data_IF_970746280773
#
_entry.id   IF_970746280773
#
_cell.length_a   1.000
_cell.length_b   1.000
_cell.length_c   1.000
_cell.angle_alpha   90.00
_cell.angle_beta   90.00
_cell.angle_gamma   90.00
#
_symmetry.space_group_name_H-M   'P 1'
#
loop_
_entity.id
_entity.type
_entity.pdbx_description
1 polymer ?
#
# COMPACT_ATOMS: atom_id res chain seq x y z
N UNK A 1 8.52 5.64 -26.02
CA UNK A 1 8.21 4.80 -24.87
C UNK A 1 8.60 5.61 -23.63
N UNK A 2 9.23 6.71 -23.44
CA UNK A 2 8.99 7.89 -22.38
C UNK A 2 7.95 8.15 -22.36
N UNK A 3 6.32 8.77 -23.36
CA UNK A 3 5.18 8.95 -23.22
C UNK A 3 4.43 7.78 -22.23
N UNK A 4 4.62 6.29 -22.37
CA UNK A 4 3.96 5.36 -21.84
C UNK A 4 4.37 5.34 -20.59
N UNK A 5 6.01 5.60 -20.13
CA UNK A 5 6.62 5.26 -18.59
C UNK A 5 5.78 6.73 -17.81
N UNK A 6 5.91 7.77 -18.65
CA UNK A 6 5.16 9.18 -17.84
C UNK A 6 3.92 9.05 -17.60
N UNK A 7 2.98 8.61 -18.46
CA UNK A 7 1.80 7.59 -18.13
C UNK A 7 1.51 6.63 -17.40
N UNK A 8 2.26 5.42 -17.10
CA UNK A 8 2.57 4.83 -15.97
C UNK A 8 2.49 5.36 -14.65
N UNK A 9 3.36 6.20 -14.28
CA UNK A 9 3.62 6.81 -12.96
C UNK A 9 2.60 7.51 -12.71
N UNK A 10 1.82 8.59 -13.52
CA UNK A 10 1.29 9.46 -13.50
C UNK A 10 0.09 9.07 -13.31
N UNK A 11 -0.22 7.75 -13.74
CA UNK A 11 -1.57 6.62 -13.22
C UNK A 11 -1.79 5.64 -12.37
N UNK A 12 -0.86 5.18 -11.66
CA UNK A 12 -0.31 4.61 -10.53
C UNK A 12 -0.35 5.44 -9.08
N UNK A 13 0.45 6.72 -9.32
CA UNK A 13 0.69 7.47 -7.70
C UNK A 13 -0.13 8.71 -7.87
N UNK A 14 -0.38 9.79 -9.35
CA UNK A 14 -1.17 10.57 -8.91
C UNK A 14 -2.37 10.88 -9.00
N UNK A 15 -2.69 9.90 -10.79
CA UNK A 15 -4.47 9.79 -10.71
C UNK A 15 -4.50 9.25 -9.69
N UNK A 16 -4.10 8.09 -8.92
CA UNK A 16 -4.82 6.74 -8.00
C UNK A 16 -5.15 7.10 -7.28
N UNK A 17 -6.57 7.80 -7.02
CA UNK A 17 -7.83 8.14 -6.12
C UNK A 17 -7.76 7.47 -4.74
N UNK A 18 -7.43 5.91 -4.88
CA UNK A 18 -7.34 4.87 -3.50
C UNK A 18 -6.25 5.50 -2.17
N UNK A 19 -4.72 6.04 -3.22
CA UNK A 19 -3.53 6.38 -2.53
C UNK A 19 -3.84 8.16 -2.25
N UNK A 20 -4.46 8.44 -3.18
CA UNK A 20 -4.11 9.99 -2.65
C UNK A 20 -5.14 10.53 -1.50
N UNK A 21 -6.60 10.16 -1.80
CA UNK A 21 -7.81 10.36 -1.21
C UNK A 21 -7.89 9.45 -0.04
N UNK A 22 -7.59 8.33 0.32
CA UNK A 22 -8.10 7.15 1.53
C UNK A 22 -7.28 6.81 2.37
N UNK A 23 -5.70 7.14 2.07
CA UNK A 23 -4.68 6.31 3.18
C UNK A 23 -4.01 7.35 3.77
N UNK A 24 -5.34 8.72 3.91
CA UNK A 24 -3.86 9.53 4.57
C UNK A 24 -5.30 11.15 5.16
N UNK A 25 -6.61 11.00 4.59
CA UNK A 25 -7.61 12.37 5.17
C UNK A 25 -7.31 12.55 6.57
N UNK A 26 -7.27 12.24 7.09
CA UNK A 26 -7.26 12.65 8.66
C UNK A 26 -5.51 12.96 9.27
N UNK A 27 -4.35 12.87 8.75
CA UNK A 27 -3.24 12.91 8.60
C UNK A 27 -2.90 14.35 7.66
N UNK A 28 -3.66 14.45 6.44
CA UNK A 28 -3.18 15.59 5.70
C UNK A 28 -3.99 16.60 6.13
N UNK A 29 -5.24 16.58 7.18
CA UNK A 29 -6.08 17.36 7.47
C UNK A 29 -5.67 18.40 8.26
N UNK A 30 -4.69 17.65 9.59
CA UNK A 30 -3.90 18.00 10.41
C UNK A 30 -2.73 18.56 10.14
N UNK A 31 -2.07 18.21 9.12
CA UNK A 31 -0.63 18.48 8.70
C UNK A 31 -0.25 19.39 7.46
N UNK A 32 -1.38 19.69 6.61
CA UNK A 32 -1.30 20.56 5.48
C UNK A 32 -0.74 21.94 5.17
N UNK A 33 -0.62 22.36 6.75
CA UNK A 33 -0.31 24.16 6.77
C UNK A 33 1.34 24.01 6.76
N UNK A 34 1.98 22.83 7.15
CA UNK A 34 2.87 22.70 7.42
C UNK A 34 4.28 21.59 6.68
N UNK A 35 4.83 22.22 5.37
CA UNK A 35 5.27 21.57 4.74
C UNK A 35 6.83 20.49 5.03
N UNK A 36 7.36 21.28 6.05
CA UNK A 36 8.49 20.11 6.90
C UNK A 36 7.85 18.91 7.35
N UNK A 37 6.59 18.91 7.84
CA UNK A 37 6.04 18.08 8.61
C UNK A 37 5.39 16.99 7.99
N UNK A 38 4.62 17.40 6.77
CA UNK A 38 4.38 16.97 5.41
C UNK A 38 5.17 15.43 4.51
N UNK A 39 5.91 16.68 4.52
CA UNK A 39 7.12 15.37 4.03
C UNK A 39 7.53 14.44 4.94
N UNK A 40 7.93 14.00 6.22
CA UNK A 40 8.51 13.39 7.49
C UNK A 40 7.31 12.28 7.59
N UNK A 41 5.90 12.88 6.89
CA UNK A 41 4.71 11.92 7.16
C UNK A 41 4.76 10.78 6.18
N UNK A 42 4.70 11.55 4.82
CA UNK A 42 5.01 11.22 3.63
C UNK A 42 6.25 9.83 3.35
N UNK A 43 7.59 10.08 3.89
CA UNK A 43 8.56 9.53 3.30
C UNK A 43 7.90 8.30 4.84
N UNK A 44 7.55 8.48 6.17
CA UNK A 44 6.73 7.21 7.09
C UNK A 44 5.85 5.99 6.46
N UNK A 45 5.21 7.51 5.92
CA UNK A 45 3.61 6.24 5.26
C UNK A 45 4.24 5.37 3.87
N UNK A 46 5.03 5.54 3.18
CA UNK A 46 6.01 5.10 2.03
C UNK A 46 6.55 3.97 2.18
N UNK A 47 7.36 4.15 3.28
CA UNK A 47 8.04 2.80 4.00
C UNK A 47 7.43 1.92 5.09
N UNK A 48 5.93 2.39 5.41
CA UNK A 48 5.26 1.49 6.26
C UNK A 48 4.62 0.68 4.71
N UNK A 49 4.13 1.44 4.41
CA UNK A 49 3.31 0.44 2.74
C UNK A 49 4.80 -0.61 2.10
N UNK A 50 5.44 0.03 1.99
CA UNK A 50 6.57 -0.65 1.01
C UNK A 50 6.54 -2.18 1.91
N UNK A 51 6.37 -2.14 3.11
CA UNK A 51 6.59 -3.07 3.96
C UNK A 51 5.11 -4.14 3.77
N UNK A 52 4.11 -3.05 4.75
CA UNK A 52 3.09 -4.10 4.78
C UNK A 52 2.26 -4.52 4.09
N UNK A 53 2.44 -4.23 2.76
CA UNK A 53 1.79 -4.47 1.73
C UNK A 53 2.48 -6.08 0.99
N UNK A 54 3.60 -5.89 1.25
CA UNK A 54 4.19 -7.72 0.52
C UNK A 54 3.79 -8.76 1.58
N UNK A 55 4.25 -7.95 2.84
CA UNK A 55 4.11 -8.59 3.73
C UNK A 55 2.53 -9.38 3.84
N UNK A 56 1.72 -8.53 4.07
CA UNK A 56 0.09 -9.29 3.88
C UNK A 56 0.06 -9.87 2.94
N UNK A 57 0.34 -10.06 1.75
CA UNK A 57 0.55 -10.41 0.51
C UNK A 57 0.95 -12.03 0.89
N UNK A 58 2.17 -12.17 1.51
CA UNK A 58 2.95 -13.59 1.83
C UNK A 58 1.21 -13.70 2.79
N UNK A 59 1.13 -12.95 3.63
CA UNK A 59 0.12 -13.55 4.90
C UNK A 59 -1.04 -14.08 4.09
N UNK A 60 -2.01 -13.54 3.13
CA UNK A 60 -2.49 -14.19 2.55
C UNK A 60 -2.63 -15.86 1.81
N UNK A 61 -1.58 -15.18 0.71
CA UNK A 61 -1.13 -16.58 0.42
C UNK A 61 -0.69 -17.99 1.37
N UNK A 62 0.01 -17.43 2.30
CA UNK A 62 0.15 -18.29 3.48
C UNK A 62 -0.65 -19.28 4.57
N UNK A 63 -1.58 -17.88 4.51
CA UNK A 63 -2.37 -18.59 5.66
C UNK A 63 -3.85 -18.47 6.04
N UNK A 64 -4.19 -17.76 4.74
CA UNK A 64 -5.72 -17.01 4.54
C UNK A 64 -6.53 -17.55 3.12
N UNK A 65 -5.54 -17.72 2.46
CA UNK A 65 -6.44 -18.68 0.95
C UNK A 65 -6.63 -19.45 0.83
N UNK A 66 -7.51 -20.04 0.30
CA UNK A 66 -7.95 -21.50 0.67
C UNK A 66 -7.10 -22.52 0.24
N UNK A 67 -6.95 -23.49 0.97
CA UNK A 67 -5.66 -24.29 1.26
C UNK A 67 -4.92 -23.87 1.15
N UNK A 68 -4.04 -22.50 1.50
CA UNK A 68 -2.93 -22.12 2.19
C UNK A 68 -2.31 -22.87 2.99
N UNK A 69 -3.21 -23.27 3.96
CA UNK A 69 -2.39 -24.47 5.37
C UNK A 69 -1.96 -25.91 4.63
N UNK A 70 -1.90 -25.97 3.49
CA UNK A 70 -1.62 -26.81 2.81
C UNK A 70 -0.25 -27.63 3.25
N UNK A 71 0.64 -26.45 3.39
CA UNK A 71 2.26 -26.69 3.99
C UNK A 71 2.32 -26.92 5.76
N UNK A 72 1.06 -27.11 6.04
CA UNK A 72 1.00 -26.88 7.85
C UNK A 72 0.37 -28.20 8.23
N UNK A 73 -0.06 -28.89 7.15
CA UNK A 73 -0.70 -30.34 6.99
C UNK A 73 -2.21 -30.59 7.49
N UNK A 74 -2.91 -29.13 7.09
CA UNK A 74 -4.41 -28.59 7.33
C UNK A 74 -5.20 -28.46 5.74
N UNK A 75 -5.12 -28.70 4.92
CA UNK A 75 -5.52 -28.21 3.33
C UNK A 75 -6.66 -28.55 3.34
N UNK A 76 -8.41 -28.65 4.48
CA UNK A 76 -9.57 -28.24 4.24
C UNK A 76 -10.12 -27.34 5.25
N UNK A 77 -9.02 -26.74 6.04
CA UNK A 77 -9.74 -25.49 7.04
C UNK A 77 -9.38 -24.35 6.58
N UNK A 78 -11.08 -24.26 5.64
CA UNK A 78 -11.28 -23.01 5.20
C UNK A 78 -11.73 -22.07 5.98
#
# INVERSE_FOLDING_TARGET
MEALLSLFVRSIFIENMALAFFLGMCTFLAISKKVQAAIGLGIAVTVVLGITVPVNNLIYHYLLADGALAWAGYPDMD
#
